data_IF_512652113709
#
_entry.id   IF_512652113709
#
_cell.length_a   1.000
_cell.length_b   1.000
_cell.length_c   1.000
_cell.angle_alpha   90.00
_cell.angle_beta   90.00
_cell.angle_gamma   90.00
#
_symmetry.space_group_name_H-M   'P 1'
#
loop_
_entity.id
_entity.type
_entity.pdbx_description
1 polymer ?
#
# COMPACT_ATOMS: atom_id res chain seq x y z
N UNK A 1 -6.84 5.78 -5.78
CA UNK A 1 -6.09 5.07 -7.30
C UNK A 1 -6.12 3.80 -7.33
N UNK A 2 -6.45 2.96 -7.97
CA UNK A 2 -6.73 2.01 -8.27
C UNK A 2 -5.15 1.12 -8.34
N UNK A 3 -4.55 0.24 -7.51
CA UNK A 3 -3.18 0.17 -7.63
C UNK A 3 -2.82 -0.45 -8.95
N UNK A 4 -1.52 0.55 -10.04
CA UNK A 4 -1.20 0.09 -10.79
C UNK A 4 -0.93 -0.91 -11.19
N UNK A 5 -0.41 -1.71 -10.20
CA UNK A 5 0.21 -3.53 -10.61
C UNK A 5 -1.20 -4.57 -10.69
N UNK A 6 -2.26 -4.27 -10.47
CA UNK A 6 -3.28 -4.59 -10.33
C UNK A 6 -3.79 -5.47 -12.00
N UNK A 7 -3.70 -6.41 -12.42
CA UNK A 7 -4.11 -7.20 -13.66
C UNK A 7 -2.47 -7.05 -14.23
N UNK A 8 -1.54 -6.45 -13.71
CA UNK A 8 -0.22 -6.98 -14.49
C UNK A 8 -0.07 -8.03 -14.83
N UNK A 9 0.01 -9.45 -15.60
CA UNK A 9 0.27 -10.70 -16.08
C UNK A 9 1.88 -10.86 -14.82
N UNK A 10 1.92 -12.04 -14.43
CA UNK A 10 3.58 -12.42 -14.25
C UNK A 10 3.65 -13.98 -15.03
N UNK A 11 4.59 -14.35 -15.56
CA UNK A 11 5.49 -15.25 -15.71
C UNK A 11 6.12 -16.60 -14.35
N UNK A 12 6.24 -16.05 -13.20
CA UNK A 12 7.31 -16.55 -12.35
C UNK A 12 6.72 -18.31 -12.19
N UNK A 13 8.13 -19.03 -12.63
CA UNK A 13 7.58 -20.71 -12.27
C UNK A 13 7.25 -21.32 -11.31
N UNK A 14 6.54 -22.28 -11.10
CA UNK A 14 5.67 -22.55 -9.76
C UNK A 14 7.08 -22.49 -9.05
N UNK A 15 8.12 -23.14 -9.20
CA UNK A 15 9.27 -23.40 -8.21
C UNK A 15 9.64 -22.13 -7.42
N UNK A 16 9.48 -21.21 -8.11
CA UNK A 16 10.00 -19.38 -7.29
C UNK A 16 8.68 -19.40 -6.27
N UNK A 17 7.26 -19.70 -6.93
CA UNK A 17 6.76 -19.47 -6.52
C UNK A 17 6.46 -19.46 -4.54
N UNK A 18 6.72 -21.30 -5.02
CA UNK A 18 7.27 -22.06 -3.57
C UNK A 18 8.16 -21.47 -2.70
N UNK A 19 9.10 -21.37 -3.53
CA UNK A 19 10.02 -20.76 -2.61
C UNK A 19 9.88 -19.19 -1.84
N UNK A 20 9.40 -17.85 -2.75
CA UNK A 20 8.69 -17.01 -2.07
C UNK A 20 8.00 -17.33 -1.02
N UNK A 21 6.84 -18.31 -1.07
CA UNK A 21 5.78 -18.99 -0.43
C UNK A 21 6.43 -18.77 1.25
N UNK A 22 8.02 -19.63 1.66
CA UNK A 22 8.42 -19.46 2.55
C UNK A 22 8.57 -18.34 3.27
N UNK A 23 8.56 -17.04 3.11
CA UNK A 23 9.20 -15.87 3.91
C UNK A 23 7.88 -14.98 3.89
N UNK A 24 6.33 -15.19 3.46
CA UNK A 24 5.63 -14.44 3.46
C UNK A 24 4.91 -14.19 4.80
N UNK A 25 4.02 -13.87 5.23
CA UNK A 25 3.10 -13.69 6.19
C UNK A 25 1.64 -14.52 6.28
N UNK A 26 1.58 -15.68 6.44
CA UNK A 26 0.26 -16.58 6.42
C UNK A 26 -1.10 -15.96 6.74
N UNK A 27 -1.43 -14.83 7.62
CA UNK A 27 -2.57 -14.45 7.81
C UNK A 27 -2.53 -13.64 6.42
N UNK A 28 -1.54 -12.80 6.27
CA UNK A 28 -1.86 -11.66 4.79
C UNK A 28 -2.27 -12.36 3.67
N UNK A 29 -1.36 -13.41 3.82
CA UNK A 29 -1.28 -14.30 2.15
C UNK A 29 -2.41 -14.78 2.33
N UNK A 30 -2.99 -15.50 3.29
CA UNK A 30 -4.54 -15.71 3.12
C UNK A 30 -5.66 -15.09 2.20
N UNK A 31 -5.99 -13.96 2.93
CA UNK A 31 -6.43 -12.54 2.69
C UNK A 31 -6.43 -12.46 1.41
N UNK A 32 -4.80 -12.61 0.60
CA UNK A 32 -4.39 -12.22 -0.49
C UNK A 32 -5.23 -13.31 -1.74
N UNK A 33 -5.41 -14.77 -1.11
CA UNK A 33 -5.98 -15.84 -2.05
C UNK A 33 -7.27 -15.73 -1.59
N UNK A 34 -8.30 -14.87 -1.05
CA UNK A 34 -9.43 -14.56 -0.99
C UNK A 34 -9.45 -13.58 -2.11
N UNK A 35 -8.67 -12.63 -2.18
CA UNK A 35 -9.21 -11.64 -3.57
C UNK A 35 -8.79 -12.59 -4.70
N UNK A 36 -7.84 -13.30 -5.18
CA UNK A 36 -7.11 -14.07 -5.85
C UNK A 36 -8.34 -14.84 -6.49
N UNK A 37 -8.97 -15.72 -5.65
CA UNK A 37 -10.04 -16.67 -6.03
C UNK A 37 -11.17 -16.62 -5.62
N UNK A 38 -11.69 -15.09 -5.33
CA UNK A 38 -12.77 -14.48 -4.72
C UNK A 38 -13.82 -15.55 -3.90
N UNK A 39 -12.85 -16.62 -3.29
CA UNK A 39 -13.49 -17.61 -2.61
C UNK A 39 -13.35 -17.45 -0.64
N UNK A 40 -14.22 -16.80 -0.48
CA UNK A 40 -14.31 -16.15 1.57
C UNK A 40 -14.32 -17.75 2.08
N UNK A 41 -14.53 -19.15 1.84
CA UNK A 41 -14.54 -20.07 2.39
C UNK A 41 -12.62 -20.62 3.12
N UNK A 42 -11.81 -19.85 2.54
CA UNK A 42 -11.09 -19.74 2.97
C UNK A 42 -10.58 -19.20 4.50
N UNK A 43 -11.42 -18.03 4.50
CA UNK A 43 -11.62 -17.91 6.43
C UNK A 43 -12.18 -18.21 6.94
N UNK A 44 -13.18 -19.02 6.07
CA UNK A 44 -14.04 -19.41 7.01
C UNK A 44 -13.83 -20.80 7.90
N UNK A 45 -12.74 -21.61 7.01
CA UNK A 45 -12.52 -23.31 7.80
C UNK A 45 -11.47 -23.05 8.84
N UNK A 46 -10.78 -24.17 9.43
CA UNK A 46 -10.16 -24.40 9.97
C UNK A 46 -9.07 -23.69 10.15
N UNK A 47 -8.15 -23.24 9.05
CA UNK A 47 -6.88 -22.70 9.11
C UNK A 47 -6.80 -21.28 9.57
N UNK A 48 -6.52 -20.80 10.62
CA UNK A 48 -6.99 -19.68 11.08
C UNK A 48 -5.62 -18.98 12.10
N UNK A 49 -5.52 -17.65 12.17
CA UNK A 49 -4.33 -17.42 13.25
C UNK A 49 -5.06 -17.42 14.57
N UNK A 50 -4.25 -17.57 15.49
CA UNK A 50 -4.57 -17.73 16.82
C UNK A 50 -4.43 -16.79 17.80
N UNK A 51 -3.57 -15.40 17.21
CA UNK A 51 -4.16 -13.89 17.42
C UNK A 51 -2.72 -12.77 16.50
N UNK A 52 -2.45 -11.88 16.86
CA UNK A 52 -1.68 -10.65 16.45
C UNK A 52 -0.97 -10.43 17.69
N UNK A 53 0.66 -10.69 17.28
CA UNK A 53 1.58 -9.32 18.31
C UNK A 53 2.59 -8.91 17.27
N UNK A 54 3.14 -7.62 18.13
CA UNK A 54 4.19 -6.99 17.89
C UNK A 54 5.24 -7.50 17.21
N UNK A 55 5.74 -7.91 15.85
CA UNK A 55 6.97 -8.49 15.53
C UNK A 55 6.38 -10.27 15.33
N UNK A 56 5.34 -10.37 15.41
CA UNK A 56 4.61 -11.83 15.47
C UNK A 56 3.48 -12.10 14.29
N UNK A 57 4.43 -12.35 13.18
CA UNK A 57 4.15 -12.41 11.63
C UNK A 57 3.46 -13.68 10.96
N UNK A 58 3.04 -14.69 11.70
CA UNK A 58 2.86 -15.82 11.54
C UNK A 58 1.59 -16.23 12.22
N UNK A 59 0.89 -15.03 12.53
CA UNK A 59 -0.35 -15.61 13.53
C UNK A 59 -0.29 -16.63 14.80
N UNK A 60 0.85 -16.98 15.03
CA UNK A 60 0.70 -18.17 16.32
C UNK A 60 0.67 -19.27 15.41
N UNK A 61 0.33 -19.60 13.98
CA UNK A 61 -0.16 -20.64 13.69
C UNK A 61 1.10 -22.20 13.69
N UNK A 62 0.26 -23.22 13.60
CA UNK A 62 1.22 -24.02 13.75
C UNK A 62 2.30 -24.67 12.36
N UNK A 63 2.78 -25.11 12.49
CA UNK A 63 4.25 -25.43 11.02
C UNK A 63 3.25 -26.26 10.40
N UNK A 64 2.36 -27.12 10.38
CA UNK A 64 1.39 -27.58 9.59
C UNK A 64 0.77 -27.51 9.37
N UNK A 65 -0.53 -26.26 9.95
CA UNK A 65 -1.01 -25.42 9.16
C UNK A 65 -0.81 -24.39 8.40
N UNK A 66 0.86 -24.02 8.28
CA UNK A 66 1.23 -23.12 7.76
C UNK A 66 1.66 -23.83 6.42
N UNK A 67 2.78 -24.77 6.80
CA UNK A 67 2.25 -25.77 5.45
C UNK A 67 1.67 -26.02 4.44
N UNK A 68 -0.06 -26.44 5.26
CA UNK A 68 -1.05 -26.34 4.20
C UNK A 68 -1.48 -25.34 3.45
N UNK A 69 -1.34 -24.04 4.43
CA UNK A 69 -1.50 -23.11 3.64
C UNK A 69 -1.07 -22.61 2.53
N UNK A 70 0.50 -22.63 2.44
CA UNK A 70 1.83 -23.02 1.19
C UNK A 70 1.37 -23.68 0.44
N UNK A 71 1.13 -24.55 0.97
CA UNK A 71 0.65 -25.85 -0.35
C UNK A 71 -0.85 -25.13 -1.26
N UNK A 72 -1.82 -24.56 -0.57
CA UNK A 72 -2.95 -24.09 -1.04
C UNK A 72 -2.90 -22.67 -1.75
N UNK A 73 -2.13 -22.14 -1.09
CA UNK A 73 -1.67 -20.84 -1.29
C UNK A 73 -0.81 -20.94 -3.15
N UNK A 74 -0.14 -21.70 -3.75
CA UNK A 74 1.01 -22.20 -4.74
C UNK A 74 -0.28 -22.67 -5.90
N UNK A 75 -1.64 -23.55 -5.36
CA UNK A 75 -2.47 -24.17 -6.48
C UNK A 75 -3.15 -22.62 -7.14
N UNK A 76 -3.80 -21.68 -5.98
CA UNK A 76 -4.34 -20.80 -6.46
C UNK A 76 -3.69 -19.28 -6.86
N UNK A 77 -2.10 -19.21 -6.62
CA UNK A 77 -1.28 -18.57 -7.19
C UNK A 77 -1.34 -18.77 -8.70
N UNK A 78 -0.58 -20.41 -9.00
CA UNK A 78 -0.46 -20.53 -9.99
C UNK A 78 -2.04 -20.48 -11.14
N UNK A 79 -2.74 -20.75 -11.19
CA UNK A 79 -4.53 -20.72 -11.49
C UNK A 79 -4.00 -19.15 -11.66
N UNK A 80 -4.07 -18.44 -10.38
CA UNK A 80 -4.29 -16.84 -10.96
C UNK A 80 -3.53 -16.29 -11.82
N UNK A 81 -2.41 -16.70 -11.76
CA UNK A 81 -1.55 -16.10 -13.20
C UNK A 81 -1.93 -16.96 -14.62
N UNK A 82 -2.26 -18.62 -14.66
CA UNK A 82 -2.28 -18.93 -15.70
C UNK A 82 -3.55 -18.54 -16.26
N UNK A 83 -4.51 -17.89 -15.88
CA UNK A 83 -5.48 -17.17 -16.10
C UNK A 83 -5.33 -15.52 -16.92
N UNK A 84 -3.68 -15.44 -16.41
CA UNK A 84 -3.97 -14.30 -16.91
C UNK A 84 -3.98 -12.90 -16.04
N UNK A 85 -4.01 -13.05 -14.47
CA UNK A 85 -4.10 -11.98 -13.34
C UNK A 85 -4.96 -11.27 -13.64
N UNK A 86 -6.27 -12.00 -13.70
CA UNK A 86 -7.81 -11.11 -14.08
C UNK A 86 -8.06 -10.01 -12.44
N UNK A 87 -8.26 -9.16 -13.20
CA UNK A 87 -9.07 -7.89 -12.20
C UNK A 87 -9.47 -8.67 -10.76
N UNK A 88 -9.01 -8.41 -9.79
CA UNK A 88 -9.54 -9.69 -8.11
C UNK A 88 -11.65 -8.26 -8.45
N UNK A 89 -12.10 -9.26 -7.86
CA UNK A 89 -13.49 -8.93 -8.05
C UNK A 89 -13.83 -7.87 -6.59
N UNK A 90 -14.64 -6.62 -6.73
CA UNK A 90 -14.78 -5.69 -5.46
C UNK A 90 -14.90 -6.65 -4.20
N UNK A 91 -14.59 -6.12 -3.25
CA UNK A 91 -15.05 -6.71 -2.07
C UNK A 91 -16.18 -6.34 -1.17
N UNK A 92 -16.76 -6.34 -0.77
CA UNK A 92 -18.65 -6.29 0.06
C UNK A 92 -17.64 -5.33 1.75
N UNK A 93 -18.58 -4.42 1.88
CA UNK A 93 -17.87 -4.51 3.24
C UNK A 93 -18.16 -5.68 4.66
N UNK A 94 -18.95 -6.06 4.35
CA UNK A 94 -19.38 -7.26 5.31
C UNK A 94 -18.35 -8.34 5.07
N UNK A 95 -17.84 -9.07 3.89
CA UNK A 95 -16.39 -9.55 3.65
C UNK A 95 -15.61 -8.93 4.19
N UNK A 96 -15.26 -7.91 3.73
CA UNK A 96 -14.29 -6.48 4.61
C UNK A 96 -14.23 -7.09 6.25
N UNK A 97 -15.25 -6.81 6.87
CA UNK A 97 -15.19 -6.92 8.29
C UNK A 97 -15.09 -8.02 9.03
N UNK A 98 -15.53 -9.07 7.68
CA UNK A 98 -15.28 -10.39 8.06
C UNK A 98 -13.88 -11.01 8.69
N UNK A 99 -13.08 -10.14 6.62
CA UNK A 99 -11.11 -10.58 7.21
C UNK A 99 -10.80 -9.88 8.14
N UNK A 100 -10.82 -8.23 8.80
CA UNK A 100 -10.47 -7.64 9.24
C UNK A 100 -10.58 -8.18 10.79
N UNK A 101 -11.78 -8.89 11.36
CA UNK A 101 -11.75 -10.11 12.59
C UNK A 101 -10.90 -11.03 12.40
N UNK A 102 -10.99 -11.57 11.43
CA UNK A 102 -9.86 -12.96 11.08
C UNK A 102 -8.61 -12.41 10.99
N UNK A 103 -8.03 -11.76 10.61
CA UNK A 103 -6.74 -11.35 10.80
C UNK A 103 -6.37 -10.98 12.43
N UNK A 104 -7.04 -9.89 13.00
CA UNK A 104 -6.60 -9.55 14.08
C UNK A 104 -7.04 -10.76 15.20
N UNK A 105 -8.02 -11.18 14.81
CA UNK A 105 -8.07 -12.66 15.52
C UNK A 105 -9.21 -12.26 17.07
N UNK A 106 -10.03 -11.01 16.54
CA UNK A 106 -10.99 -9.97 18.12
C UNK A 106 -11.95 -9.62 17.00
N UNK A 107 -12.67 -9.43 17.85
CA UNK A 107 -13.94 -8.44 17.23
C UNK A 107 -13.71 -7.08 16.79
N UNK A 108 -13.92 -6.55 15.54
CA UNK A 108 -13.58 -5.14 15.02
C UNK A 108 -15.24 -4.34 15.11
N UNK A 109 -14.66 -3.15 15.26
CA UNK A 109 -15.97 -2.25 15.47
C UNK A 109 -16.39 -1.53 13.80
N UNK A 110 -17.71 -2.30 13.57
CA UNK A 110 -18.06 -1.57 12.38
C UNK A 110 -17.40 -0.49 11.81
N UNK A 111 -17.70 1.14 12.87
CA UNK A 111 -16.65 1.83 12.35
C UNK A 111 -15.46 2.27 11.45
N UNK A 112 -14.34 1.06 11.45
CA UNK A 112 -13.42 0.95 10.99
C UNK A 112 -13.28 0.43 9.72
N UNK A 113 -14.29 -0.11 9.41
CA UNK A 113 -14.64 -0.58 7.79
C UNK A 113 -14.90 0.42 6.63
N UNK A 114 -14.92 1.64 6.90
CA UNK A 114 -14.90 2.90 6.20
C UNK A 114 -13.88 3.31 5.80
N UNK A 115 -13.13 3.66 6.55
CA UNK A 115 -11.59 4.08 7.15
C UNK A 115 -10.75 2.48 6.20
N UNK A 116 -10.78 1.08 5.94
CA UNK A 116 -10.44 0.49 5.43
C UNK A 116 -10.65 0.94 3.89
N UNK A 117 -12.04 0.80 3.91
CA UNK A 117 -12.30 0.75 1.94
C UNK A 117 -11.53 2.20 1.65
N UNK A 118 -11.45 3.49 2.52
CA UNK A 118 -10.76 4.07 2.09
C UNK A 118 -9.36 4.43 1.61
N UNK A 119 -8.72 3.29 2.57
CA UNK A 119 -7.34 3.02 2.39
C UNK A 119 -7.22 2.81 1.22
N UNK A 120 -7.91 1.15 1.08
CA UNK A 120 -7.31 0.23 0.12
C UNK A 120 -8.08 -0.14 -1.13
N UNK A 121 -9.24 0.43 -1.07
CA UNK A 121 -10.02 0.37 -2.09
C UNK A 121 -10.39 -0.75 -2.66
N UNK A 122 -10.64 -1.62 -1.95
CA UNK A 122 -11.26 -2.72 -2.10
C UNK A 122 -12.19 -2.88 -2.48
N UNK A 123 -13.44 -2.06 -2.82
CA UNK A 123 -14.92 -1.88 -3.60
C UNK A 123 -14.96 -1.62 -4.70
N UNK A 124 -13.54 -1.51 -5.31
CA UNK A 124 -13.46 -0.79 -7.02
C UNK A 124 -14.02 0.61 -6.61
N UNK A 125 -14.04 1.47 -5.68
CA UNK A 125 -13.66 2.63 -5.64
C UNK A 125 -13.28 3.82 -4.98
N UNK A 126 -12.69 4.69 -5.85
CA UNK A 126 -11.75 5.50 -5.41
C UNK A 126 -12.31 6.57 -4.36
N UNK A 127 -12.35 6.44 -3.35
CA UNK A 127 -12.89 7.32 -2.60
C UNK A 127 -12.22 8.82 -2.05
N UNK A 128 -10.88 8.72 -2.68
CA UNK A 128 -9.98 9.98 -2.73
C UNK A 128 -10.08 11.28 -4.33
N UNK A 129 -11.00 10.15 -5.16
CA UNK A 129 -10.84 11.03 -6.18
C UNK A 129 -11.76 12.57 -6.67
N UNK A 130 -11.10 12.90 -6.55
CA UNK A 130 -11.34 14.41 -6.73
C UNK A 130 -12.56 14.95 -7.77
N UNK A 131 -13.69 15.57 -7.44
CA UNK A 131 -14.60 15.57 -8.65
C UNK A 131 -13.74 16.78 -9.50
N UNK A 132 -13.60 16.76 -10.57
CA UNK A 132 -13.38 17.62 -11.28
C UNK A 132 -14.56 19.10 -11.53
N UNK A 133 -13.99 19.96 -10.92
CA UNK A 133 -14.56 21.38 -11.03
C UNK A 133 -14.81 20.92 -12.82
N UNK A 134 -15.77 22.14 -13.03
CA UNK A 134 -15.91 23.09 -14.10
C UNK A 134 -14.61 23.95 -14.47
N UNK A 135 -14.30 24.05 -15.67
CA UNK A 135 -13.20 24.81 -15.98
C UNK A 135 -13.07 26.15 -15.47
N UNK A 136 -14.00 26.83 -15.75
CA UNK A 136 -13.97 27.93 -15.58
C UNK A 136 -13.68 28.73 -13.78
N UNK A 137 -14.64 27.35 -13.19
CA UNK A 137 -14.03 27.96 -11.72
C UNK A 137 -13.09 27.01 -11.04
N UNK A 138 -12.24 26.48 -12.01
CA UNK A 138 -10.86 26.58 -11.75
C UNK A 138 -9.83 27.35 -12.07
N UNK A 139 -10.04 28.35 -12.62
CA UNK A 139 -9.25 29.26 -13.55
C UNK A 139 -9.73 30.57 -12.85
N UNK A 140 -10.86 30.67 -12.22
CA UNK A 140 -11.09 32.02 -10.99
C UNK A 140 -10.40 32.12 -9.39
N UNK A 141 -9.85 30.83 -9.42
CA UNK A 141 -9.83 30.51 -7.74
C UNK A 141 -7.78 29.97 -7.72
N UNK A 142 -7.06 30.52 -8.46
CA UNK A 142 -5.79 30.02 -7.92
C UNK A 142 -5.03 29.58 -7.01
N UNK A 143 -4.52 28.94 -6.36
CA UNK A 143 -4.13 28.51 -5.07
C UNK A 143 -2.95 28.17 -4.64
N UNK A 144 -2.76 28.84 -3.74
CA UNK A 144 -0.86 29.45 -3.71
C UNK A 144 -0.65 28.39 -1.99
N UNK A 145 0.09 27.51 -2.68
CA UNK A 145 0.76 26.28 -1.28
C UNK A 145 2.09 27.00 -0.89
N UNK A 146 1.95 27.10 0.54
CA UNK A 146 3.36 27.57 1.41
C UNK A 146 3.98 26.45 1.79
N UNK A 147 4.84 26.33 1.67
CA UNK A 147 6.26 24.84 1.71
C UNK A 147 5.85 23.90 0.69
N UNK A 148 7.30 23.35 0.41
CA UNK A 148 7.25 22.14 -0.28
C UNK A 148 8.04 20.68 0.29
N UNK A 149 6.96 20.58 1.74
CA UNK A 149 7.29 19.12 2.49
C UNK A 149 6.33 18.81 2.17
N UNK A 150 5.98 17.68 2.58
CA UNK A 150 5.36 16.13 2.51
C UNK A 150 3.85 16.81 2.36
N UNK A 151 3.21 17.37 2.75
CA UNK A 151 1.85 17.90 2.72
C UNK A 151 1.51 18.72 1.57
N UNK A 152 2.91 20.01 1.55
CA UNK A 152 2.42 20.81 0.46
C UNK A 152 2.67 20.36 -0.81
N UNK A 153 3.45 18.74 -1.47
CA UNK A 153 3.84 18.11 -2.34
C UNK A 153 2.19 17.79 -3.04
N UNK A 154 1.64 16.88 -1.69
CA UNK A 154 0.38 16.32 -1.45
C UNK A 154 -0.73 16.90 -1.86
N UNK A 155 -0.82 18.10 -1.56
CA UNK A 155 -1.68 19.71 -2.01
C UNK A 155 -1.50 20.02 -3.20
N UNK A 156 -0.34 19.82 -3.82
CA UNK A 156 0.21 19.94 -5.28
C UNK A 156 -0.31 19.00 -6.25
N UNK A 157 -0.11 18.01 -5.99
CA UNK A 157 -0.70 16.20 -6.56
C UNK A 157 -1.99 16.36 -6.56
N UNK A 158 -3.02 16.62 -5.46
CA UNK A 158 -4.44 16.69 -5.72
C UNK A 158 -5.07 17.82 -6.12
N UNK A 159 -4.33 19.08 -6.19
CA UNK A 159 -4.80 19.99 -6.96
C UNK A 159 -4.74 19.94 -8.53
N UNK A 160 -3.13 19.51 -8.86
CA UNK A 160 -2.99 18.83 -10.38
C UNK A 160 -4.42 17.95 -11.10
N UNK A 161 -4.58 17.14 -10.29
CA UNK A 161 -5.69 16.11 -10.23
C UNK A 161 -7.04 16.81 -10.70
N UNK A 162 -7.11 17.56 -9.54
CA UNK A 162 -8.36 18.77 -10.06
C UNK A 162 -8.24 19.40 -10.78
N UNK A 163 -7.14 19.51 -11.77
CA UNK A 163 -6.96 20.51 -12.53
C UNK A 163 -7.12 21.62 -11.92
N UNK A 164 -7.25 22.43 -10.53
CA UNK A 164 -7.01 23.52 -10.11
C UNK A 164 -5.88 24.60 -10.63
N UNK A 165 -5.25 25.47 -11.21
CA UNK A 165 -3.92 26.55 -11.10
C UNK A 165 -3.73 26.66 -10.19
N UNK A 166 -2.61 25.90 -9.56
CA UNK A 166 -1.88 26.64 -8.44
C UNK A 166 -0.23 26.99 -8.30
N UNK A 167 0.19 27.39 -7.44
CA UNK A 167 1.77 27.95 -6.87
C UNK A 167 2.13 27.01 -5.80
N UNK A 168 3.01 26.23 -5.68
CA UNK A 168 3.98 25.94 -4.51
C UNK A 168 5.36 26.94 -4.15
N UNK A 169 5.11 27.89 -2.55
CA UNK A 169 6.38 28.90 -2.62
C UNK A 169 7.21 27.75 -1.66
N UNK A 170 8.50 27.67 -1.54
CA UNK A 170 8.94 27.55 -0.85
C UNK A 170 10.40 27.74 -0.16
N UNK A 171 10.80 28.13 1.10
CA UNK A 171 11.57 29.12 1.31
C UNK A 171 13.11 28.27 1.12
N UNK A 172 13.48 27.32 1.34
CA UNK A 172 14.32 26.52 1.02
C UNK A 172 14.97 26.60 -0.78
N UNK A 173 15.84 26.60 -1.14
CA UNK A 173 16.63 26.01 -2.45
C UNK A 173 15.93 24.60 -2.74
N UNK A 174 15.22 24.18 -2.27
CA UNK A 174 14.45 22.47 -2.66
C UNK A 174 13.58 21.80 -1.56
N UNK A 175 13.37 20.91 -2.52
CA UNK A 175 11.96 20.19 -1.61
C UNK A 175 12.26 19.13 -0.73
N UNK A 176 11.74 19.26 0.17
CA UNK A 176 11.49 18.20 1.62
C UNK A 176 11.54 18.74 3.20
N UNK A 177 11.43 19.92 3.22
CA UNK A 177 10.60 20.82 3.97
C UNK A 177 11.16 20.16 5.60
N UNK A 178 10.80 19.40 6.15
CA UNK A 178 12.09 19.27 7.71
C UNK A 178 12.86 18.11 7.23
N UNK A 179 12.56 17.46 5.97
CA UNK A 179 14.01 16.86 5.92
C UNK A 179 15.10 17.58 4.94
N UNK A 180 14.68 18.25 4.23
CA UNK A 180 15.51 19.67 3.94
C UNK A 180 16.30 20.18 4.74
N UNK A 181 15.45 20.57 6.46
CA UNK A 181 16.36 21.77 7.36
C UNK A 181 17.01 20.11 8.03
N UNK A 182 16.24 19.39 8.48
CA UNK A 182 17.07 18.63 9.63
C UNK A 182 18.35 17.37 8.79
N UNK A 183 19.34 17.92 9.27
CA UNK A 183 20.50 17.48 8.54
C UNK A 183 21.18 16.72 9.48
N UNK A 184 20.76 16.77 10.73
CA UNK A 184 21.95 16.49 12.33
C UNK A 184 22.20 15.02 12.11
N UNK A 185 22.92 14.53 12.74
CA UNK A 185 23.42 13.12 12.78
C UNK A 185 22.43 11.88 13.67
N UNK A 186 21.85 11.14 13.10
CA UNK A 186 20.77 10.89 13.86
C UNK A 186 19.38 10.86 13.70
N UNK A 187 18.83 12.29 12.14
CA UNK A 187 18.06 12.02 11.86
C UNK A 187 17.18 11.20 11.25
N UNK A 188 15.78 10.51 11.56
CA UNK A 188 15.45 9.26 10.99
C UNK A 188 14.24 9.53 11.46
N UNK A 189 13.27 8.83 11.07
CA UNK A 189 11.75 8.55 11.27
C UNK A 189 11.19 7.62 12.71
N UNK A 190 10.20 7.51 12.83
CA UNK A 190 10.08 6.64 14.13
C UNK A 190 8.72 5.74 13.56
N UNK A 191 8.73 6.07 12.98
CA UNK A 191 7.51 4.91 11.94
C UNK A 191 8.38 3.86 11.51
N UNK A 192 7.53 2.85 10.48
CA UNK A 192 8.56 2.02 9.58
C UNK A 192 8.38 2.59 8.33
N UNK A 193 9.56 2.60 7.49
CA UNK A 193 9.86 3.06 6.33
C UNK A 193 8.74 3.23 5.28
N UNK A 194 7.90 1.90 5.31
CA UNK A 194 7.28 1.79 4.64
C UNK A 194 5.80 2.44 5.12
N UNK A 195 5.55 2.55 5.89
CA UNK A 195 4.46 3.77 6.51
C UNK A 195 4.59 4.76 6.33
N UNK A 196 5.86 5.86 5.61
CA UNK A 196 6.44 7.35 5.58
C UNK A 196 6.62 7.79 4.21
N UNK A 197 6.01 6.96 3.32
CA UNK A 197 5.32 7.34 1.88
C UNK A 197 4.13 7.54 1.67
N UNK A 198 3.59 8.25 0.13
CA UNK A 198 2.37 8.60 -0.17
C UNK A 198 1.90 6.78 -0.59
N UNK A 199 0.75 7.02 -0.12
CA UNK A 199 -0.16 5.50 -0.05
C UNK A 199 -0.28 5.25 -1.88
N UNK A 200 -0.36 5.90 -2.49
CA UNK A 200 -0.72 6.14 -3.58
C UNK A 200 0.63 6.03 -5.11
N UNK A 201 1.72 5.90 -4.00
CA UNK A 201 2.76 5.78 -5.27
C UNK A 201 3.77 5.09 -4.19
N UNK A 202 3.53 3.69 -3.61
CA UNK A 202 4.27 2.67 -3.15
C UNK A 202 5.29 1.90 -4.11
N UNK A 203 6.12 2.50 -3.96
CA UNK A 203 7.49 2.02 -4.90
C UNK A 203 8.53 0.88 -4.16
N UNK A 204 8.48 0.30 -4.75
CA UNK A 204 9.30 -0.98 -4.58
C UNK A 204 10.78 -1.32 -5.04
N UNK A 205 10.99 0.05 -5.57
CA UNK A 205 12.33 0.82 -5.73
C UNK A 205 12.98 0.71 -4.49
N UNK A 206 12.99 1.39 -3.51
CA UNK A 206 13.20 1.98 -1.86
C UNK A 206 14.04 0.18 -1.14
N UNK A 207 13.26 -0.87 -1.29
CA UNK A 207 13.37 -1.82 -0.40
C UNK A 207 14.10 -2.60 -1.06
N UNK A 208 14.32 -2.84 -2.55
CA UNK A 208 15.10 -3.25 -3.36
C UNK A 208 16.64 -2.92 -3.29
N UNK A 209 16.83 -1.96 -3.25
CA UNK A 209 18.39 -0.82 -3.93
C UNK A 209 19.27 -1.34 -2.43
N UNK A 210 20.00 -2.81 -2.06
CA UNK A 210 21.08 -2.75 -1.47
C UNK A 210 21.35 -2.45 -0.28
N UNK A 211 20.41 -1.42 0.52
CA UNK A 211 20.15 -0.64 1.53
C UNK A 211 20.92 -1.94 3.44
N UNK A 212 21.98 -1.38 3.47
CA UNK A 212 22.44 -2.26 4.37
C UNK A 212 21.54 -2.27 5.35
N UNK A 213 21.26 -3.39 6.23
CA UNK A 213 20.38 -3.77 7.04
C UNK A 213 20.53 -3.26 8.32
N UNK A 214 21.46 -2.11 8.83
CA UNK A 214 21.57 -1.41 9.79
C UNK A 214 20.63 0.20 10.24
N UNK A 215 19.68 -0.51 11.04
CA UNK A 215 18.02 0.55 10.93
C UNK A 215 18.88 2.14 11.08
N UNK A 216 17.66 2.48 10.21
CA UNK A 216 17.75 4.10 9.65
C UNK A 216 17.78 4.27 8.31
N UNK A 217 16.45 4.70 7.76
CA UNK A 217 15.66 5.04 6.42
C UNK A 217 16.07 6.72 5.93
N UNK A 218 16.82 6.61 5.41
CA UNK A 218 17.29 8.10 4.82
C UNK A 218 16.36 8.06 3.54
N UNK A 219 15.54 9.58 3.38
CA UNK A 219 15.07 9.93 2.34
C UNK A 219 16.41 9.85 1.11
N UNK A 220 16.36 9.76 -0.58
CA UNK A 220 17.40 10.16 -1.53
C UNK A 220 17.76 11.71 -1.14
N UNK A 221 18.99 11.36 -0.75
CA UNK A 221 19.80 12.97 -1.04
C UNK A 221 19.60 13.46 -2.31
N UNK A 222 19.82 15.03 -2.31
CA UNK A 222 19.88 15.50 -3.63
C UNK A 222 20.79 15.05 -4.17
N UNK A 223 20.72 14.51 -5.75
CA UNK A 223 21.88 13.99 -6.56
C UNK A 223 21.53 12.48 -6.38
N UNK A 224 21.03 11.95 -6.37
CA UNK A 224 20.51 10.51 -6.86
C UNK A 224 19.70 9.77 -6.60
N UNK A 225 18.78 10.17 -8.11
CA UNK A 225 17.41 9.55 -8.63
C UNK A 225 16.43 9.09 -7.96
N UNK A 226 15.18 10.08 -7.85
CA UNK A 226 13.69 9.99 -7.96
C UNK A 226 13.43 10.63 -6.71
N UNK A 227 12.37 11.17 -6.79
CA UNK A 227 11.73 11.77 -7.73
C UNK A 227 11.53 13.23 -8.32
N UNK A 228 11.71 13.25 -9.44
CA UNK A 228 11.57 14.53 -10.57
C UNK A 228 9.81 14.86 -10.85
N UNK A 229 9.28 15.30 -9.52
CA UNK A 229 7.48 15.29 -10.19
C UNK A 229 8.03 16.68 -11.17
N UNK A 230 7.67 16.66 -12.51
CA UNK A 230 8.06 18.38 -13.30
C UNK A 230 7.06 18.99 -12.72
N UNK A 231 7.57 20.01 -11.85
CA UNK A 231 7.23 21.05 -11.71
C UNK A 231 7.43 22.25 -12.70
N UNK A 232 6.32 22.29 -14.04
CA UNK A 232 6.26 23.26 -14.58
C UNK A 232 5.91 24.51 -14.39
#
# INVERSE_FOLDING_TARGET
MRNPHAGQPFTTPDEEIAAALADVSIPTLMLSLVHMSGDPQLIRGDLRPAGLFLNEVQGFMSEEDKAAVRKLALEIIADYRDRGCPEPEPVSAELLHEMMQWLVCEPVPQEYVPMLLEEMELDGRDARASPMLAQAARDEFPVVVIGCGESGLLAGIRLKEAGIPFTIIEKNAGVGGTWWQNTYPGARVDVGNHFYCYSFEPTDGYVNSNWPRLGGSKWPRPGKAGVAVPIE
#
